data_IF_751915494458
#
_entry.id   IF_751915494458
#
_cell.length_a   1.000
_cell.length_b   1.000
_cell.length_c   1.000
_cell.angle_alpha   90.00
_cell.angle_beta   90.00
_cell.angle_gamma   90.00
#
_symmetry.space_group_name_H-M   'P 1'
#
loop_
_entity.id
_entity.type
_entity.pdbx_description
1 polymer ?
#
# COMPACT_ATOMS: atom_id res chain seq x y z
N UNK A 1 26.10 48.90 33.34
CA UNK A 1 27.01 47.84 32.86
C UNK A 1 26.21 46.76 31.99
N UNK A 2 25.20 46.90 31.12
CA UNK A 2 24.27 45.97 30.94
C UNK A 2 24.58 45.67 29.08
N UNK A 3 24.96 46.57 28.25
CA UNK A 3 24.86 46.46 27.00
C UNK A 3 26.20 45.99 26.18
N UNK A 4 26.83 45.59 27.46
CA UNK A 4 28.19 44.83 26.76
C UNK A 4 27.97 43.52 27.04
N UNK A 5 27.60 43.12 28.03
CA UNK A 5 26.87 41.47 27.87
C UNK A 5 25.71 40.92 26.97
N UNK A 6 24.67 41.65 26.46
CA UNK A 6 23.85 41.64 25.63
C UNK A 6 24.59 41.37 24.18
N UNK A 7 25.98 42.72 23.92
CA UNK A 7 26.35 42.58 22.53
C UNK A 7 26.99 40.96 22.43
N UNK A 8 27.61 40.95 23.83
CA UNK A 8 28.41 39.21 23.45
C UNK A 8 27.66 38.39 23.36
N UNK A 9 26.25 37.94 23.75
CA UNK A 9 25.11 37.08 23.64
C UNK A 9 24.54 37.20 22.36
N UNK A 10 24.83 37.88 21.88
CA UNK A 10 24.43 37.95 19.93
C UNK A 10 25.69 37.67 18.85
N UNK A 11 26.70 37.29 19.72
CA UNK A 11 27.82 37.53 18.75
C UNK A 11 27.86 35.52 18.79
N UNK A 12 27.30 34.96 19.71
CA UNK A 12 27.36 33.42 20.30
C UNK A 12 25.93 33.05 19.40
N UNK A 13 24.95 33.85 18.78
CA UNK A 13 23.81 33.35 18.27
C UNK A 13 24.02 33.02 17.22
N UNK A 14 25.15 33.55 16.19
CA UNK A 14 25.05 33.44 14.55
C UNK A 14 25.93 32.17 14.36
N UNK A 15 26.52 31.45 15.62
CA UNK A 15 27.21 30.21 15.16
C UNK A 15 26.93 28.77 15.11
N UNK A 16 25.77 28.26 14.07
CA UNK A 16 25.32 26.94 13.84
C UNK A 16 24.24 27.39 12.82
N UNK A 17 24.22 28.10 11.61
CA UNK A 17 23.50 27.85 10.79
C UNK A 17 24.29 26.57 9.78
N UNK A 18 23.62 25.13 10.13
CA UNK A 18 24.12 24.28 9.35
C UNK A 18 23.29 24.05 8.09
N UNK A 19 24.39 24.00 7.29
CA UNK A 19 24.08 23.93 5.17
C UNK A 19 22.67 22.82 5.16
N UNK A 20 21.54 23.10 4.96
CA UNK A 20 20.68 22.32 4.92
C UNK A 20 20.60 21.09 3.56
N UNK A 21 21.51 19.95 4.35
CA UNK A 21 21.99 18.63 3.63
C UNK A 21 20.38 18.47 2.56
N UNK A 22 20.60 18.51 1.25
CA UNK A 22 19.67 18.81 0.68
C UNK A 22 19.47 17.19 1.25
N UNK A 23 18.36 16.36 1.46
CA UNK A 23 17.40 15.69 1.73
C UNK A 23 17.40 15.29 -0.16
N UNK A 24 17.83 13.67 -0.62
CA UNK A 24 17.31 13.15 -2.02
C UNK A 24 15.74 13.06 -1.98
N UNK A 25 15.47 13.73 -2.84
CA UNK A 25 13.83 13.23 -3.12
C UNK A 25 13.66 11.88 -3.16
N UNK A 26 12.79 11.70 -2.07
CA UNK A 26 12.31 10.11 -1.79
C UNK A 26 11.64 9.83 -2.63
N UNK A 27 12.16 9.46 -3.55
CA UNK A 27 11.09 8.82 -4.71
C UNK A 27 9.94 8.09 -3.93
N UNK A 28 9.35 7.72 -3.46
CA UNK A 28 8.46 6.53 -2.83
C UNK A 28 7.64 6.45 -4.01
N UNK A 29 8.73 4.78 -3.97
CA UNK A 29 8.11 4.05 -4.96
C UNK A 29 6.63 3.44 -4.62
N UNK A 30 5.70 3.68 -5.21
CA UNK A 30 4.30 2.96 -5.06
C UNK A 30 4.72 1.34 -4.61
N UNK A 31 4.17 1.44 -3.47
CA UNK A 31 4.48 -0.19 -3.44
C UNK A 31 3.99 -1.05 -4.50
N UNK A 32 4.81 -2.33 -4.15
CA UNK A 32 4.48 -3.26 -5.46
C UNK A 32 3.32 -4.12 -5.40
N UNK A 33 2.53 -3.77 -6.49
CA UNK A 33 1.10 -4.40 -6.31
C UNK A 33 1.36 -5.70 -6.54
N UNK A 34 0.58 -6.78 -5.82
CA UNK A 34 0.37 -7.78 -5.62
C UNK A 34 0.67 -8.56 -7.13
N UNK A 35 1.49 -9.48 -7.80
CA UNK A 35 1.48 -10.15 -8.99
C UNK A 35 0.72 -10.47 -9.43
N UNK A 36 -0.27 -11.12 -8.49
CA UNK A 36 -1.62 -12.24 -8.57
C UNK A 36 -2.56 -10.84 -9.45
N UNK A 37 -2.71 -10.14 -8.58
CA UNK A 37 -3.75 -8.82 -9.37
C UNK A 37 -3.77 -8.44 -10.60
N UNK A 38 -2.08 -8.46 -11.49
CA UNK A 38 -2.01 -8.54 -12.69
C UNK A 38 -2.18 -9.82 -13.47
N UNK A 39 -2.53 -10.64 -12.93
CA UNK A 39 -3.24 -11.51 -14.02
C UNK A 39 -4.45 -11.53 -14.49
N UNK A 40 -4.63 -12.14 -15.66
CA UNK A 40 -5.68 -12.23 -16.50
C UNK A 40 -6.78 -12.97 -15.57
N UNK A 41 -7.87 -12.90 -15.41
CA UNK A 41 -9.00 -13.31 -14.55
C UNK A 41 -9.47 -15.02 -15.14
N UNK A 42 -9.32 -14.63 -16.12
CA UNK A 42 -9.77 -15.67 -17.30
C UNK A 42 -9.70 -16.07 -18.72
N UNK A 43 -8.87 -17.13 -18.92
CA UNK A 43 -8.59 -17.44 -20.32
C UNK A 43 -9.78 -17.68 -21.27
N UNK A 44 -9.86 -16.70 -22.07
CA UNK A 44 -11.34 -16.03 -22.92
C UNK A 44 -11.52 -17.59 -24.28
N UNK A 45 -10.39 -18.78 -24.39
CA UNK A 45 -10.55 -19.60 -25.15
C UNK A 45 -10.83 -20.78 -24.70
N UNK A 46 -11.07 -20.32 -23.18
CA UNK A 46 -11.41 -22.07 -22.62
C UNK A 46 -13.05 -21.90 -21.96
N UNK A 47 -14.04 -22.57 -22.65
CA UNK A 47 -15.36 -22.72 -21.38
C UNK A 47 -15.62 -23.43 -21.31
N UNK A 48 -16.45 -23.72 -20.06
CA UNK A 48 -17.49 -24.91 -19.74
C UNK A 48 -18.44 -24.63 -19.01
N UNK A 49 -19.54 -25.44 -19.01
CA UNK A 49 -20.62 -25.26 -18.54
C UNK A 49 -21.26 -25.14 -17.25
N UNK A 50 -20.29 -24.12 -16.23
CA UNK A 50 -20.81 -24.30 -15.09
C UNK A 50 -20.67 -22.74 -14.45
N UNK A 51 -21.62 -21.82 -14.67
CA UNK A 51 -21.08 -20.36 -14.84
C UNK A 51 -22.03 -20.08 -13.20
N UNK A 52 -20.85 -19.31 -12.93
CA UNK A 52 -20.84 -18.76 -11.28
C UNK A 52 -20.12 -17.02 -11.59
N UNK A 53 -20.82 -15.72 -10.58
CA UNK A 53 -20.26 -14.86 -10.55
C UNK A 53 -19.20 -14.83 -9.41
N UNK A 54 -18.12 -14.12 -10.00
CA UNK A 54 -16.73 -14.14 -9.89
C UNK A 54 -16.31 -12.80 -9.66
N UNK A 55 -15.09 -12.28 -8.51
CA UNK A 55 -14.87 -10.91 -8.53
C UNK A 55 -13.23 -11.37 -9.04
N UNK A 56 -12.85 -10.01 -9.72
CA UNK A 56 -11.15 -9.88 -9.89
C UNK A 56 -10.67 -8.42 -10.05
N UNK A 57 -9.52 -8.24 -10.05
CA UNK A 57 -8.82 -6.77 -9.52
C UNK A 57 -8.39 -6.08 -11.12
N UNK A 58 -9.21 -5.33 -11.49
CA UNK A 58 -8.86 -4.34 -12.90
C UNK A 58 -7.99 -3.48 -12.31
N UNK A 59 -6.68 -3.53 -12.92
CA UNK A 59 -5.57 -2.77 -12.11
C UNK A 59 -5.74 -1.25 -13.42
N UNK A 60 -6.54 -1.32 -14.07
CA UNK A 60 -6.68 0.01 -15.00
C UNK A 60 -7.35 0.83 -14.46
N UNK A 61 -8.82 0.11 -13.24
CA UNK A 61 -9.58 0.78 -12.47
C UNK A 61 -9.23 0.92 -11.18
N UNK A 62 -8.46 0.06 -10.95
CA UNK A 62 -8.02 0.40 -9.76
C UNK A 62 -8.93 -0.88 -8.77
N UNK A 63 -9.85 -1.19 -9.14
CA UNK A 63 -11.16 -1.81 -8.75
C UNK A 63 -11.44 -3.39 -9.05
N UNK A 64 -12.07 -3.58 -7.68
CA UNK A 64 -12.67 -5.28 -7.79
C UNK A 64 -14.09 -5.17 -8.21
N UNK A 65 -13.69 -5.42 -9.80
CA UNK A 65 -15.07 -5.86 -10.40
C UNK A 65 -15.53 -7.44 -10.83
N UNK A 66 -16.57 -7.45 -10.92
CA UNK A 66 -17.71 -8.63 -11.42
C UNK A 66 -17.40 -9.12 -12.49
N UNK A 67 -17.24 -10.49 -12.72
CA UNK A 67 -17.14 -11.26 -14.03
C UNK A 67 -17.95 -12.44 -14.40
N UNK A 68 -18.32 -12.79 -14.79
CA UNK A 68 -19.03 -14.23 -15.31
C UNK A 68 -18.03 -15.56 -15.73
N UNK A 69 -17.86 -16.19 -14.75
CA UNK A 69 -16.95 -17.10 -14.56
C UNK A 69 -17.35 -18.66 -15.34
N UNK A 70 -16.75 -19.07 -16.36
CA UNK A 70 -17.30 -20.09 -16.93
C UNK A 70 -17.40 -22.18 -16.15
N UNK A 71 -16.81 -21.93 -14.82
CA UNK A 71 -15.91 -22.82 -14.14
C UNK A 71 -14.79 -23.53 -14.40
N UNK A 72 -13.98 -22.79 -15.54
CA UNK A 72 -12.73 -23.42 -15.78
C UNK A 72 -12.02 -22.62 -16.78
N UNK A 73 -10.63 -22.60 -16.63
CA UNK A 73 -9.49 -21.78 -16.83
C UNK A 73 -9.68 -20.58 -16.40
N UNK A 74 -9.91 -20.21 -15.07
CA UNK A 74 -9.66 -19.27 -14.18
C UNK A 74 -8.07 -18.97 -13.71
N UNK A 75 -7.49 -18.03 -13.42
CA UNK A 75 -6.58 -17.42 -12.42
C UNK A 75 -6.63 -17.25 -11.29
N UNK A 76 -5.51 -17.00 -10.15
CA UNK A 76 -5.65 -16.42 -9.10
C UNK A 76 -5.98 -15.29 -9.04
N UNK A 77 -5.67 -14.49 -10.22
CA UNK A 77 -6.73 -12.87 -10.12
C UNK A 77 -8.54 -13.24 -10.27
N UNK A 78 -8.98 -14.27 -9.42
CA UNK A 78 -10.65 -14.67 -9.50
C UNK A 78 -11.04 -15.34 -7.92
N UNK A 79 -11.88 -14.52 -7.44
CA UNK A 79 -12.28 -14.24 -6.22
C UNK A 79 -13.75 -14.82 -5.66
N UNK A 80 -13.95 -15.30 -4.96
CA UNK A 80 -15.16 -15.39 -4.97
C UNK A 80 -16.23 -14.21 -4.09
N UNK A 81 -15.24 -13.41 -3.09
CA UNK A 81 -15.84 -12.20 -2.72
C UNK A 81 -15.35 -11.25 -3.58
N UNK A 82 -15.73 -9.69 -3.18
CA UNK A 82 -15.32 -8.18 -3.32
C UNK A 82 -13.83 -8.21 -2.47
N UNK A 83 -14.47 -8.22 -1.03
CA UNK A 83 -13.52 -8.36 0.25
C UNK A 83 -12.31 -9.12 0.08
N UNK A 84 -12.50 -10.01 -0.99
CA UNK A 84 -11.32 -11.17 -1.29
C UNK A 84 -10.28 -10.73 -1.96
N UNK A 85 -11.10 -9.81 -2.92
CA UNK A 85 -9.95 -9.48 -3.89
C UNK A 85 -9.61 -8.22 -3.76
N UNK A 86 -10.28 -7.40 -2.59
CA UNK A 86 -9.85 -5.97 -2.08
C UNK A 86 -8.58 -6.41 -1.28
N UNK A 87 -9.05 -7.16 -0.70
CA UNK A 87 -7.53 -7.20 0.83
C UNK A 87 -6.50 -7.75 0.29
N UNK A 88 -6.64 -8.17 -1.01
CA UNK A 88 -5.20 -8.56 -2.04
C UNK A 88 -4.50 -7.66 -2.62
N UNK A 89 -5.59 -6.96 -3.12
CA UNK A 89 -4.94 -5.98 -4.32
C UNK A 89 -5.48 -4.87 -4.14
N UNK A 90 -6.27 -4.25 -3.52
CA UNK A 90 -6.71 -3.04 -3.08
C UNK A 90 -5.87 -2.25 -2.17
N UNK A 91 -4.79 -1.91 -2.93
CA UNK A 91 -3.97 -1.05 -1.94
C UNK A 91 -3.61 0.41 -1.34
N UNK A 92 -5.14 0.63 -2.03
CA UNK A 92 -5.60 1.99 -1.57
C UNK A 92 -6.41 2.15 -0.94
N UNK A 93 -6.88 1.60 -0.57
CA UNK A 93 -8.17 1.38 0.46
C UNK A 93 -7.30 0.84 1.87
N UNK A 94 -6.00 0.86 2.04
CA UNK A 94 -5.38 0.59 3.34
C UNK A 94 -5.09 1.99 3.77
N UNK A 95 -5.56 3.06 3.29
CA UNK A 95 -4.88 4.41 4.16
C UNK A 95 -6.40 5.12 4.80
N UNK A 96 -7.56 4.22 4.19
CA UNK A 96 -9.09 4.47 5.57
C UNK A 96 -9.17 3.45 6.53
N UNK A 97 -8.49 2.70 6.69
CA UNK A 97 -8.45 2.27 8.52
C UNK A 97 -7.57 3.18 8.92
N UNK A 98 -7.86 3.92 9.30
CA UNK A 98 -7.00 4.77 10.76
C UNK A 98 -8.40 5.60 11.11
N UNK A 99 -8.39 5.83 12.81
CA UNK A 99 -8.91 6.18 13.72
C UNK A 99 -10.47 5.67 14.33
N UNK A 100 -10.73 4.90 14.86
CA UNK A 100 -10.82 5.03 15.47
C UNK A 100 -10.10 4.52 16.81
N UNK A 101 -9.57 5.42 17.81
CA UNK A 101 -8.72 5.20 18.79
C UNK A 101 -9.61 4.75 20.06
N UNK A 102 -9.39 3.33 20.66
CA UNK A 102 -9.83 2.53 22.04
C UNK A 102 -9.26 1.50 21.56
N UNK A 103 -7.79 0.99 22.84
CA UNK A 103 -7.35 0.23 23.33
C UNK A 103 -7.31 -1.29 22.59
N UNK A 104 -6.36 -1.93 22.66
CA UNK A 104 -5.43 -2.89 22.77
C UNK A 104 -6.16 -4.46 23.17
N UNK A 105 -6.73 -5.04 21.94
CA UNK A 105 -6.63 -6.66 22.17
C UNK A 105 -7.09 -6.92 20.73
N UNK A 106 -6.43 -6.94 19.65
CA UNK A 106 -6.70 -8.01 18.39
C UNK A 106 -4.99 -8.22 17.46
N UNK A 107 -4.75 -8.99 17.26
CA UNK A 107 -3.50 -9.51 16.54
C UNK A 107 -3.38 -8.88 15.43
N UNK A 108 -2.45 -7.85 14.34
CA UNK A 108 -2.09 -8.10 13.50
C UNK A 108 -2.19 -8.92 12.26
N UNK A 109 -2.64 -9.14 11.30
CA UNK A 109 -1.73 -10.32 10.26
C UNK A 109 -0.65 -9.81 10.26
N UNK A 110 0.55 -11.12 10.77
CA UNK A 110 2.01 -10.68 10.71
C UNK A 110 2.32 -11.14 9.12
N UNK A 111 2.01 -9.43 8.17
CA UNK A 111 3.00 -9.69 6.69
C UNK A 111 4.47 -10.27 7.72
N UNK A 112 4.87 -11.33 7.34
CA UNK A 112 6.43 -12.23 7.37
C UNK A 112 7.16 -10.76 6.48
N UNK A 113 7.72 -9.97 7.01
CA UNK A 113 8.88 -9.18 6.51
C UNK A 113 9.89 -10.22 6.31
N UNK A 114 10.27 -10.79 5.13
CA UNK A 114 11.38 -11.31 4.58
C UNK A 114 12.59 -10.87 5.15
N UNK A 115 13.18 -10.99 6.52
CA UNK A 115 14.42 -10.64 7.02
C UNK A 115 15.60 -11.10 5.90
N UNK A 116 15.75 -10.29 5.05
CA UNK A 116 17.42 -10.39 4.67
C UNK A 116 18.55 -10.11 5.26
N UNK A 117 18.72 -11.22 5.92
CA UNK A 117 19.53 -10.93 6.98
C UNK A 117 21.34 -11.35 6.53
N UNK A 118 22.47 -10.89 6.57
CA UNK A 118 23.43 -10.96 5.84
C UNK A 118 23.91 -12.36 4.85
#
# INVERSE_FOLDING_TARGET
MSNVYVLLLCLIAFASAAPQGSLPLFVQEPMPINPVCLLAPINPRVRCNNFSLKWYYDARTRDCEKILYSGCGGSKNLFNSENACERLCDHDNFDSYESDEDFHDYPLPTYKYFSIGK
#
